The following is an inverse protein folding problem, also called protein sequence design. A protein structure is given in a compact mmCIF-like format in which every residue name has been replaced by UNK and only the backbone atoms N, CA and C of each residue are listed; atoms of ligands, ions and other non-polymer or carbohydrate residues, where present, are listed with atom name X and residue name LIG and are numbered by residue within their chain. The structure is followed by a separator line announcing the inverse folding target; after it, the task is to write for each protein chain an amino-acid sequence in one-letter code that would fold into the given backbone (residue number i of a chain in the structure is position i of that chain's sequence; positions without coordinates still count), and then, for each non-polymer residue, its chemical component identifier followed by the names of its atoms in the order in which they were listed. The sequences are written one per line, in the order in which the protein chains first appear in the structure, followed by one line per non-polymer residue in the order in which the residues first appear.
data_IF_372339080712
#
_entry.id   IF_372339080712
#
_cell.length_a   1.000
_cell.length_b   1.000
_cell.length_c   1.000
_cell.angle_alpha   90.00
_cell.angle_beta   90.00
_cell.angle_gamma   90.00
#
_symmetry.space_group_name_H-M   'P 1'
#
loop_
_entity.id
_entity.type
_entity.pdbx_description
1 polymer ?
#
# COMPACT_ATOMS: atom_id res chain seq x y z
N UNK A 1 -16.13 4.51 -6.70
CA UNK A 1 -15.02 5.43 -6.09
C UNK A 1 -14.01 4.79 -7.77
N UNK A 2 -13.06 6.06 -8.23
CA UNK A 2 -12.37 6.04 -9.24
C UNK A 2 -10.82 5.52 -8.65
N UNK A 3 -10.11 5.03 -9.82
CA UNK A 3 -8.71 4.85 -9.14
C UNK A 3 -7.78 6.06 -8.61
N UNK A 4 -8.13 7.33 -8.79
CA UNK A 4 -7.36 8.42 -7.34
C UNK A 4 -7.94 8.54 -6.26
N UNK A 5 -9.15 8.17 -6.16
CA UNK A 5 -9.99 7.87 -4.91
C UNK A 5 -9.33 6.57 -3.97
N UNK A 6 -8.79 6.00 -4.70
CA UNK A 6 -8.09 4.82 -4.32
C UNK A 6 -6.54 4.76 -3.41
N UNK A 7 -5.89 5.18 -4.71
CA UNK A 7 -4.78 5.50 -4.10
C UNK A 7 -4.67 6.97 -3.09
N UNK A 8 -5.72 7.83 -2.82
CA UNK A 8 -5.61 8.67 -2.11
C UNK A 8 -5.77 7.76 -0.74
N UNK A 9 -6.42 7.02 -0.61
CA UNK A 9 -7.17 6.10 0.64
C UNK A 9 -5.91 5.19 0.57
N UNK A 10 -5.53 4.46 0.33
CA UNK A 10 -4.01 3.99 0.34
C UNK A 10 -3.14 4.87 0.81
N UNK A 11 -2.43 6.29 0.52
CA UNK A 11 -1.44 7.00 0.99
C UNK A 11 -2.27 7.67 1.92
N UNK A 12 -3.12 7.19 2.83
CA UNK A 12 -3.49 7.82 4.00
C UNK A 12 -3.47 6.61 4.63
N UNK A 13 -3.44 5.54 4.81
CA UNK A 13 -3.31 4.24 5.15
C UNK A 13 -1.56 4.10 5.47
N UNK A 14 -0.54 4.51 4.54
CA UNK A 14 1.12 4.15 4.46
C UNK A 14 1.14 5.77 5.49
N UNK A 15 0.26 6.44 5.77
CA UNK A 15 0.81 7.64 6.54
C UNK A 15 0.62 7.31 8.12
N UNK A 16 -1.27 6.71 8.46
CA UNK A 16 -1.02 6.41 9.24
C UNK A 16 -0.15 4.98 10.21
N UNK A 17 0.26 4.50 9.17
CA UNK A 17 1.41 2.58 9.84
C UNK A 17 2.49 4.00 10.23
N UNK A 18 3.12 4.48 9.64
CA UNK A 18 4.19 5.80 9.83
C UNK A 18 4.55 6.41 11.08
N UNK A 19 3.39 7.04 10.91
CA UNK A 19 2.95 7.85 12.84
C UNK A 19 2.51 6.95 13.79
N UNK A 20 2.00 5.41 13.57
CA UNK A 20 1.85 4.80 14.72
C UNK A 20 3.38 4.18 15.22
N UNK A 21 3.93 3.71 13.88
CA UNK A 21 5.07 2.29 14.18
C UNK A 21 6.38 3.07 13.67
N UNK A 22 6.53 4.58 13.67
CA UNK A 22 8.10 5.10 12.95
C UNK A 22 8.45 6.54 13.17
N UNK A 23 8.76 6.90 12.48
CA UNK A 23 9.38 8.61 12.80
C UNK A 23 8.86 9.36 11.15
N UNK A 24 7.40 9.88 11.53
CA UNK A 24 7.01 10.38 10.03
C UNK A 24 7.78 11.90 9.35
N UNK A 25 8.71 12.19 10.01
CA UNK A 25 9.68 13.74 9.39
C UNK A 25 10.10 13.15 8.46
N UNK A 26 9.63 14.13 7.14
CA UNK A 26 10.38 14.37 6.13
C UNK A 26 9.52 12.66 4.94
N UNK A 27 8.84 11.78 5.81
CA UNK A 27 7.59 10.78 5.24
C UNK A 27 7.28 11.48 4.03
N UNK A 28 7.08 11.39 2.75
CA UNK A 28 5.92 11.03 1.79
C UNK A 28 4.82 10.10 1.78
N UNK A 29 4.08 9.88 2.07
CA UNK A 29 3.26 8.56 2.14
C UNK A 29 2.86 8.73 0.81
N UNK A 30 2.82 9.48 -0.37
CA UNK A 30 2.25 9.14 -1.59
C UNK A 30 3.11 9.25 -2.68
N UNK A 31 4.19 10.04 -2.61
CA UNK A 31 5.35 9.31 -3.22
C UNK A 31 5.90 8.15 -2.78
N UNK A 32 6.19 7.51 -1.89
CA UNK A 32 6.73 6.51 -1.18
C UNK A 32 5.40 5.33 -2.47
N UNK A 33 4.03 5.22 -1.65
CA UNK A 33 3.47 4.49 -2.32
C UNK A 33 3.09 4.80 -3.64
N UNK A 34 3.57 5.84 -4.84
CA UNK A 34 3.56 5.62 -6.08
C UNK A 34 4.77 4.82 -6.80
N UNK A 35 5.92 5.21 -5.86
CA UNK A 35 7.26 4.24 -6.48
C UNK A 35 6.41 2.52 -5.72
N UNK A 36 5.97 2.07 -4.56
CA UNK A 36 5.57 1.17 -4.54
C UNK A 36 4.53 -0.04 -5.27
N UNK A 37 3.68 0.84 -5.73
CA UNK A 37 2.63 0.34 -6.73
C UNK A 37 3.25 0.15 -8.01
N UNK A 38 4.72 0.57 -8.25
CA UNK A 38 5.73 -0.06 -9.56
C UNK A 38 6.55 -1.16 -9.36
N UNK A 39 6.58 -1.27 -8.11
CA UNK A 39 7.37 -2.48 -7.54
C UNK A 39 6.79 -3.71 -7.76
N UNK A 40 7.79 -4.86 -8.40
CA UNK A 40 7.34 -6.34 -7.85
C UNK A 40 7.20 -6.67 -6.04
N UNK A 41 6.31 -7.01 -5.60
CA UNK A 41 5.98 -7.55 -4.25
C UNK A 41 6.36 -8.96 -4.31
N UNK A 42 7.19 -9.78 -3.51
CA UNK A 42 7.02 -11.17 -3.40
C UNK A 42 5.73 -11.25 -2.76
N UNK A 43 4.66 -10.58 -1.83
CA UNK A 43 4.21 -11.27 -1.31
C UNK A 43 2.09 -11.62 -2.52
N UNK A 44 2.96 -10.67 -3.41
CA UNK A 44 1.79 -10.79 -4.41
C UNK A 44 1.94 -12.03 -5.38
N UNK A 45 3.00 -12.63 -5.28
CA UNK A 45 3.72 -13.65 -6.15
C UNK A 45 4.58 -12.68 -7.29
N UNK A 46 5.44 -11.64 -7.12
CA UNK A 46 6.21 -10.92 -7.69
C UNK A 46 5.26 -10.29 -8.65
N UNK A 47 4.37 -10.05 -7.88
CA UNK A 47 3.68 -9.06 -9.44
C UNK A 47 3.14 -7.23 -8.38
N UNK A 48 3.55 -6.75 -9.51
CA UNK A 48 2.84 -5.02 -8.95
C UNK A 48 1.36 -4.84 -8.39
N UNK A 49 1.93 -3.86 -7.54
CA UNK A 49 0.59 -3.57 -6.53
C UNK A 49 -0.46 -3.10 -7.91
N UNK A 50 0.35 -2.11 -8.30
CA UNK A 50 -0.88 -1.47 -9.63
C UNK A 50 -1.84 -2.53 -10.65
N UNK A 51 -0.67 -3.60 -10.97
CA UNK A 51 -1.58 -4.60 -11.79
C UNK A 51 -2.97 -5.31 -10.90
N UNK A 52 -2.48 -5.57 -9.23
CA UNK A 52 -3.60 -6.19 -8.48
C UNK A 52 -4.35 -4.94 -8.27
N UNK A 53 -4.40 -3.66 -8.33
CA UNK A 53 -5.26 -2.76 -7.69
C UNK A 53 -6.72 -3.23 -9.06
N UNK A 54 -6.19 -3.04 -10.18
CA UNK A 54 -6.99 -2.99 -11.35
C UNK A 54 -8.18 -4.61 -10.93
N UNK A 55 -7.59 -5.29 -10.45
CA UNK A 55 -8.32 -6.78 -10.37
C UNK A 55 -9.63 -6.39 -9.30
N UNK A 56 -10.76 -7.00 -9.54
CA UNK A 56 -11.80 -7.25 -8.40
C UNK A 56 -11.76 -7.90 -7.22
N UNK A 57 -11.57 -6.51 -6.19
CA UNK A 57 -11.35 -6.69 -4.84
C UNK A 57 -9.91 -6.41 -4.75
N UNK A 58 -9.10 -6.10 -5.73
CA UNK A 58 -7.64 -5.58 -5.49
C UNK A 58 -7.29 -4.79 -4.49
N UNK A 59 -8.10 -3.70 -4.09
CA UNK A 59 -7.89 -2.63 -3.08
C UNK A 59 -7.76 -3.64 -1.57
N UNK A 60 -8.65 -4.38 -1.14
CA UNK A 60 -8.36 -5.20 0.03
C UNK A 60 -7.51 -6.16 -0.08
N UNK A 61 -7.03 -6.41 -1.00
CA UNK A 61 -5.94 -7.46 -1.37
C UNK A 61 -4.61 -6.24 -1.13
N UNK A 62 -4.07 -5.35 -1.06
CA UNK A 62 -3.50 -4.30 -0.86
C UNK A 62 -3.61 -3.76 0.21
N UNK A 63 -4.70 -3.39 0.77
CA UNK A 63 -4.79 -2.78 2.22
C UNK A 63 -4.14 -3.87 2.94
N UNK A 64 -4.66 -5.43 2.98
CA UNK A 64 -3.85 -6.71 3.62
C UNK A 64 -2.46 -6.60 3.73
N UNK A 65 -1.50 -6.23 2.73
CA UNK A 65 -0.61 -6.30 2.26
C UNK A 65 0.22 -5.24 3.35
N UNK A 66 -0.51 -4.41 3.08
CA UNK A 66 -0.07 -2.63 3.62
C UNK A 66 -0.24 -3.17 5.47
N UNK A 67 -1.36 -3.87 6.03
CA UNK A 67 -1.76 -4.19 7.31
C UNK A 67 -0.42 -5.15 7.79
N UNK A 68 -0.14 -6.41 7.46
CA UNK A 68 0.39 -7.20 7.28
C UNK A 68 2.17 -6.74 7.55
N UNK A 69 2.50 -5.73 6.70
CA UNK A 69 3.83 -4.73 6.93
C UNK A 69 4.31 -3.78 8.38
N UNK A 70 3.25 -3.75 8.61
CA UNK A 70 2.99 -2.87 9.97
C UNK A 70 2.98 -3.93 11.32
N UNK A 71 2.13 -4.93 11.01
CA UNK A 71 1.78 -5.84 11.93
C UNK A 71 2.89 -7.07 11.94
N UNK A 72 4.28 -6.73 11.16
CA UNK A 72 4.57 -7.85 10.58
C UNK A 72 4.42 -9.72 10.62
N UNK A 73 2.45 -9.66 10.33
CA UNK A 73 1.64 -10.71 9.68
C UNK A 73 2.23 -10.84 8.40
N UNK A 74 2.33 -12.53 8.53
CA UNK A 74 2.25 -12.93 6.81
C UNK A 74 0.53 -13.52 6.79
N UNK A 75 -0.31 -13.49 5.52
CA UNK A 75 -1.23 -13.66 5.49
C UNK A 75 -0.90 -14.92 3.68
#
# INVERSE_FOLDING_TARGET
MNAEDQIETLAATVQRMVEESGRPEHFNARVWLDDWLTRKVPALGFRRPADVLMEPGGLKRIQQILAGMQSGAYF
#
